data_IF_859525872985
#
_entry.id   IF_859525872985
#
_cell.length_a   1.000
_cell.length_b   1.000
_cell.length_c   1.000
_cell.angle_alpha   90.00
_cell.angle_beta   90.00
_cell.angle_gamma   90.00
#
_symmetry.space_group_name_H-M   'P 1'
#
loop_
_entity.id
_entity.type
_entity.pdbx_description
1 polymer ?
#
# COMPACT_ATOMS: atom_id res chain seq x y z
N UNK A 1 -8.42 -18.72 4.34
CA UNK A 1 -7.41 -18.08 4.04
C UNK A 1 -6.75 -18.57 2.72
N UNK A 2 -6.58 -18.12 1.31
CA UNK A 2 -6.13 -18.26 0.17
C UNK A 2 -4.97 -18.21 -0.29
N UNK A 3 -4.26 -18.80 -0.97
CA UNK A 3 -2.96 -18.24 -1.55
C UNK A 3 -3.31 -17.45 -2.68
N UNK A 4 -2.34 -16.29 -3.03
CA UNK A 4 -2.30 -15.33 -3.76
C UNK A 4 -1.34 -15.00 -4.30
N UNK A 5 -1.06 -15.26 -5.78
CA UNK A 5 0.54 -14.52 -6.17
C UNK A 5 0.13 -13.57 -7.14
N UNK A 6 0.92 -12.38 -6.95
CA UNK A 6 0.89 -11.58 -7.50
C UNK A 6 2.23 -11.06 -7.86
N UNK A 7 2.48 -9.94 -9.10
CA UNK A 7 3.10 -9.25 -9.29
C UNK A 7 3.68 -8.07 -8.48
N UNK A 8 4.93 -7.49 -7.93
CA UNK A 8 5.13 -6.23 -7.32
C UNK A 8 6.63 -6.04 -8.23
N UNK A 9 6.66 -4.50 -7.37
CA UNK A 9 7.88 -3.81 -7.99
C UNK A 9 9.10 -4.91 -6.45
N UNK A 10 10.22 -5.24 -7.53
CA UNK A 10 11.44 -5.59 -6.63
C UNK A 10 11.49 -5.43 -5.19
N UNK A 11 11.85 -3.66 -5.45
CA UNK A 11 12.13 -2.80 -4.22
C UNK A 11 10.77 -2.95 -3.09
N UNK A 12 9.73 -3.24 -3.36
CA UNK A 12 8.57 -3.56 -2.59
C UNK A 12 8.35 -4.62 -1.69
N UNK A 13 9.47 -5.87 -2.65
CA UNK A 13 9.91 -6.73 -2.23
C UNK A 13 11.12 -7.23 -1.04
N UNK A 14 12.12 -6.78 -1.36
CA UNK A 14 13.06 -6.39 -0.51
C UNK A 14 12.59 -5.76 0.48
N UNK A 15 11.78 -4.64 0.90
CA UNK A 15 11.68 -3.62 1.78
C UNK A 15 9.97 -4.63 2.52
N UNK A 16 9.37 -5.51 2.08
CA UNK A 16 8.60 -6.67 2.92
C UNK A 16 9.67 -7.76 3.59
N UNK A 17 10.94 -8.07 2.77
CA UNK A 17 11.30 -8.86 3.60
C UNK A 17 12.64 -8.12 4.91
N UNK A 18 12.95 -7.25 4.54
CA UNK A 18 13.55 -6.46 5.87
C UNK A 18 12.44 -6.08 6.76
N UNK A 19 11.42 -6.07 6.85
CA UNK A 19 10.76 -5.55 7.72
C UNK A 19 9.92 -6.83 8.43
N UNK A 20 9.79 -8.09 7.54
CA UNK A 20 9.51 -9.24 8.31
C UNK A 20 10.50 -9.87 8.73
N UNK A 21 11.97 -9.87 8.69
CA UNK A 21 13.26 -10.05 9.63
C UNK A 21 13.14 -9.34 10.94
N UNK A 22 12.71 -7.86 10.76
CA UNK A 22 12.73 -6.81 11.77
C UNK A 22 12.02 -6.95 12.73
N UNK A 23 10.88 -7.45 12.19
CA UNK A 23 9.34 -8.33 12.95
C UNK A 23 9.51 -9.08 13.56
N UNK A 24 10.41 -10.11 12.91
CA UNK A 24 10.63 -11.71 13.47
C UNK A 24 8.66 -12.34 13.46
N UNK A 25 8.34 -11.23 12.10
CA UNK A 25 7.35 -12.39 11.34
C UNK A 25 7.61 -12.53 9.45
N UNK A 26 6.34 -13.28 9.58
CA UNK A 26 6.37 -14.02 7.91
C UNK A 26 6.08 -12.56 7.12
N UNK A 27 7.07 -12.52 5.64
CA UNK A 27 6.73 -11.79 5.06
C UNK A 27 4.84 -11.59 4.60
N UNK A 28 4.41 -12.70 5.23
CA UNK A 28 2.86 -13.05 4.21
C UNK A 28 1.78 -12.11 5.33
N UNK A 29 2.55 -12.10 6.95
CA UNK A 29 2.05 -11.15 7.62
C UNK A 29 2.12 -10.07 7.60
N UNK A 30 3.43 -9.24 7.62
CA UNK A 30 3.77 -8.05 7.04
C UNK A 30 3.12 -7.74 5.90
N UNK A 31 2.82 -8.35 4.75
CA UNK A 31 1.96 -8.28 3.78
C UNK A 31 0.55 -8.01 3.81
N UNK A 32 0.15 -8.82 5.21
CA UNK A 32 -1.36 -8.33 5.32
C UNK A 32 -1.73 -7.40 6.33
N UNK A 33 -0.74 -6.53 6.85
CA UNK A 33 -0.99 -5.56 7.99
C UNK A 33 -0.81 -4.35 6.65
N UNK A 34 -0.06 -4.54 5.62
CA UNK A 34 0.28 -2.95 4.52
C UNK A 34 -0.62 -3.57 3.94
N UNK A 35 -1.68 -4.28 3.26
CA UNK A 35 -2.92 -4.73 3.00
C UNK A 35 -3.94 -3.93 3.52
N UNK A 36 -4.42 -4.26 4.72
CA UNK A 36 -5.01 -3.47 5.80
C UNK A 36 -5.12 -1.87 6.39
N UNK A 37 -3.73 -1.52 6.68
CA UNK A 37 -3.13 -0.30 6.81
C UNK A 37 -3.58 0.41 4.92
N UNK A 38 -3.07 -0.43 3.69
CA UNK A 38 -3.77 0.74 2.58
C UNK A 38 -5.43 0.84 2.50
N UNK A 39 -5.71 -0.32 2.90
CA UNK A 39 -7.49 -0.19 2.67
C UNK A 39 -7.96 0.62 3.81
N UNK A 40 -7.25 0.76 4.85
CA UNK A 40 -8.22 2.13 5.86
C UNK A 40 -7.24 3.20 5.49
N UNK A 41 -6.76 3.63 4.58
CA UNK A 41 -6.44 4.74 4.29
C UNK A 41 -6.79 5.33 3.22
N UNK A 42 -7.19 4.28 2.24
CA UNK A 42 -8.06 4.31 0.86
C UNK A 42 -9.54 4.87 0.88
N UNK A 43 -10.03 4.25 2.42
CA UNK A 43 -11.20 3.97 2.87
C UNK A 43 -11.50 5.50 3.67
N UNK A 44 -10.45 6.54 4.48
CA UNK A 44 -10.41 7.78 5.24
C UNK A 44 -10.08 8.71 4.68
N UNK A 45 -9.12 8.62 3.81
CA UNK A 45 -8.30 9.59 3.36
C UNK A 45 -8.05 9.18 1.87
N UNK A 46 -8.45 8.83 0.36
CA UNK A 46 -8.51 8.46 -0.48
C UNK A 46 -7.39 9.42 -1.38
N UNK A 47 -6.18 9.01 -1.51
CA UNK A 47 -5.27 10.20 -2.27
C UNK A 47 -5.79 9.97 -3.75
N UNK A 48 -6.01 11.41 -4.16
CA UNK A 48 -6.86 11.55 -5.32
C UNK A 48 -5.12 11.96 -5.91
N UNK A 49 -4.39 11.21 -6.98
CA UNK A 49 -3.37 11.82 -8.18
C UNK A 49 -4.14 12.84 -8.98
N UNK A 50 -4.31 13.76 -9.77
CA UNK A 50 -4.78 14.70 -10.27
C UNK A 50 -3.63 14.52 -11.58
N UNK A 51 -3.83 14.03 -12.65
CA UNK A 51 -3.02 14.40 -14.13
C UNK A 51 -3.11 15.82 -14.60
N UNK A 52 -2.36 16.10 -15.38
CA UNK A 52 -2.49 17.25 -16.15
C UNK A 52 -4.16 17.60 -16.80
N UNK A 53 -5.07 18.23 -16.81
CA UNK A 53 -6.18 18.55 -16.65
C UNK A 53 -7.44 17.92 -15.86
N UNK A 54 -7.00 18.06 -14.82
CA UNK A 54 -8.00 17.17 -13.52
C UNK A 54 -8.23 15.93 -13.42
N UNK A 55 -7.79 15.28 -14.35
CA UNK A 55 -8.27 13.53 -14.52
C UNK A 55 -7.30 13.21 -13.13
N UNK A 56 -8.23 12.56 -12.46
CA UNK A 56 -7.61 11.36 -11.17
C UNK A 56 -7.27 10.26 -12.10
N UNK A 57 -5.92 9.71 -11.56
CA UNK A 57 -5.71 8.31 -11.46
C UNK A 57 -5.06 7.45 -10.35
N UNK A 58 -5.21 6.53 -10.49
CA UNK A 58 -4.69 5.19 -9.64
C UNK A 58 -3.20 5.47 -9.18
N UNK A 59 -3.07 4.92 -8.61
CA UNK A 59 -1.58 4.96 -7.66
C UNK A 59 -1.14 3.79 -8.55
N UNK A 60 -2.03 2.84 -9.32
CA UNK A 60 -1.12 2.17 -10.35
C UNK A 60 -0.30 2.34 -11.35
N UNK A 61 -0.27 3.51 -11.72
CA UNK A 61 0.21 4.66 -12.78
C UNK A 61 1.75 5.10 -12.06
N UNK A 62 1.95 4.97 -11.05
CA UNK A 62 3.33 5.19 -10.73
C UNK A 62 4.09 4.28 -10.75
N UNK A 63 5.05 4.26 -11.41
CA UNK A 63 6.60 3.38 -11.54
C UNK A 63 7.56 3.39 -10.12
N UNK A 64 7.34 2.82 -9.60
CA UNK A 64 7.83 2.25 -8.44
C UNK A 64 9.61 1.49 -8.72
N UNK A 65 10.21 1.92 -9.00
CA UNK A 65 11.27 1.55 -9.68
C UNK A 65 10.98 0.27 -11.16
N UNK A 66 12.10 0.05 -11.77
CA UNK A 66 11.78 -0.85 -13.28
C UNK A 66 11.54 -2.05 -13.30
N UNK A 67 11.83 -2.66 -12.06
CA UNK A 67 11.68 -4.62 -12.42
C UNK A 67 10.31 -4.77 -11.06
N UNK A 68 9.63 -5.40 -12.36
CA UNK A 68 8.82 -6.59 -11.51
C UNK A 68 8.82 -7.78 -11.14
N UNK A 69 8.71 -8.21 -9.59
CA UNK A 69 9.25 -9.56 -8.59
C UNK A 69 7.78 -10.27 -8.83
N UNK A 70 7.62 -11.49 -8.38
CA UNK A 70 6.45 -11.98 -7.94
C UNK A 70 6.59 -12.37 -6.25
N UNK A 71 5.73 -12.23 -5.20
CA UNK A 71 5.04 -12.65 -4.30
C UNK A 71 3.91 -13.47 -3.71
N UNK A 72 3.83 -14.90 -3.29
CA UNK A 72 3.01 -15.35 -2.98
C UNK A 72 2.45 -15.14 -1.46
N UNK A 73 1.32 -14.88 -1.06
CA UNK A 73 0.73 -14.74 -0.07
C UNK A 73 -0.62 -14.96 0.55
N UNK A 74 -0.54 -15.43 1.66
CA UNK A 74 -2.00 -16.58 2.19
C UNK A 74 -2.95 -14.96 2.53
N UNK A 75 -3.89 -14.79 2.34
CA UNK A 75 -4.92 -13.46 2.26
C UNK A 75 -6.03 -14.25 2.52
N UNK A 76 -6.93 -13.17 3.82
CA UNK A 76 -8.24 -13.36 4.31
C UNK A 76 -9.40 -13.14 2.84
N UNK A 77 -10.32 -13.98 2.96
CA UNK A 77 -11.36 -13.48 1.86
C UNK A 77 -12.07 -12.14 2.21
N UNK A 78 -12.06 -11.66 3.27
CA UNK A 78 -12.41 -10.02 3.74
C UNK A 78 -11.39 -9.30 2.77
N UNK A 79 -9.79 -9.40 3.00
CA UNK A 79 -9.11 -8.59 2.67
C UNK A 79 -9.59 -8.43 1.12
N UNK A 80 -9.44 -9.80 0.62
CA UNK A 80 -9.91 -9.48 -0.84
C UNK A 80 -10.79 -8.61 -1.58
N UNK A 81 -12.22 -9.10 -0.96
CA UNK A 81 -13.11 -8.39 -0.94
C UNK A 81 -12.89 -6.84 -0.57
N UNK A 82 -12.44 -6.57 0.76
CA UNK A 82 -12.38 -5.30 1.06
C UNK A 82 -11.33 -4.11 -0.03
N UNK A 83 -10.29 -4.98 -0.43
CA UNK A 83 -9.08 -4.34 -1.26
C UNK A 83 -10.55 -3.93 -2.56
N UNK A 84 -10.89 -4.84 -3.36
CA UNK A 84 -11.30 -4.61 -4.66
C UNK A 84 -12.56 -3.44 -4.09
N UNK A 85 -13.00 -3.46 -2.98
CA UNK A 85 -13.99 -2.46 -2.64
C UNK A 85 -13.49 -0.63 -2.64
N UNK A 86 -12.22 -1.29 -1.80
CA UNK A 86 -11.68 0.26 -1.68
C UNK A 86 -11.36 1.13 -3.14
N UNK A 87 -10.46 -0.18 -3.86
CA UNK A 87 -9.63 0.39 -5.36
C UNK A 87 -10.35 0.60 -6.11
N UNK A 88 -11.63 -0.05 -6.13
CA UNK A 88 -12.21 0.25 -7.51
C UNK A 88 -11.60 -0.80 -8.82
N UNK A 89 -10.85 -1.88 -8.77
CA UNK A 89 -10.09 -2.36 -9.36
C UNK A 89 -10.31 -3.83 -9.17
N UNK A 90 -9.80 -4.26 -10.33
CA UNK A 90 -9.43 -6.41 -10.52
C UNK A 90 -9.15 -6.48 -9.16
N UNK A 91 -9.14 -7.84 -8.52
CA UNK A 91 -8.69 -8.23 -6.79
C UNK A 91 -7.56 -8.21 -6.93
N UNK A 92 -6.61 -8.82 -8.11
CA UNK A 92 -4.91 -8.63 -8.14
C UNK A 92 -4.02 -6.84 -8.37
N UNK A 93 -5.14 -6.20 -8.84
CA UNK A 93 -4.94 -5.33 -9.23
C UNK A 93 -4.73 -3.97 -7.55
N UNK A 94 -6.33 -4.20 -7.19
CA UNK A 94 -6.44 -3.43 -5.94
C UNK A 94 -5.99 -4.44 -4.32
N UNK A 95 -5.27 -5.32 -5.06
CA UNK A 95 -4.39 -5.83 -3.48
C UNK A 95 -3.06 -5.15 -4.10
N UNK A 96 -2.72 -5.15 -4.82
CA UNK A 96 -1.26 -4.42 -5.55
C UNK A 96 -1.43 -3.20 -4.79
N UNK A 97 -2.71 -2.71 -5.09
CA UNK A 97 -2.85 -0.98 -5.40
C UNK A 97 -3.08 -1.08 -2.87
N UNK A 98 -3.41 -1.95 -2.39
CA UNK A 98 -3.46 -1.84 -0.70
C UNK A 98 -1.88 -1.83 -0.19
N UNK A 99 -1.25 -2.69 -1.07
CA UNK A 99 0.31 -2.72 -0.80
C UNK A 99 1.33 -1.79 -0.63
N UNK A 100 1.03 -1.12 -2.13
CA UNK A 100 2.04 -0.24 -2.11
C UNK A 100 1.66 1.21 -1.41
N UNK A 101 -0.44 1.07 -1.08
CA UNK A 101 -0.47 2.68 -0.61
C UNK A 101 0.14 2.41 0.67
N UNK A 102 0.09 0.99 1.63
CA UNK A 102 0.09 1.12 2.86
C UNK A 102 1.93 1.22 3.24
N UNK A 103 2.59 0.89 2.06
CA UNK A 103 3.94 0.92 2.32
C UNK A 103 4.52 2.45 2.20
N UNK A 104 3.41 3.21 1.19
CA UNK A 104 3.81 4.78 0.85
C UNK A 104 3.41 5.31 2.40
N UNK A 105 2.70 4.98 2.89
CA UNK A 105 2.33 5.95 4.29
C UNK A 105 2.83 5.23 5.35
N UNK A 106 2.83 3.94 5.78
CA UNK A 106 3.76 3.53 6.89
C UNK A 106 5.57 4.56 6.83
N UNK A 107 5.66 4.73 5.28
CA UNK A 107 7.48 5.24 5.35
C UNK A 107 7.06 7.05 4.81
N UNK A 108 5.75 7.71 4.99
CA UNK A 108 5.28 8.98 4.49
C UNK A 108 6.48 10.02 4.63
N UNK A 109 7.22 10.01 5.72
CA UNK A 109 8.16 11.06 6.09
C UNK A 109 9.04 11.10 5.38
N UNK A 110 9.73 10.01 4.51
CA UNK A 110 10.78 9.33 3.75
C UNK A 110 10.21 9.86 2.26
N UNK A 111 8.93 9.41 1.66
CA UNK A 111 8.75 9.42 0.22
C UNK A 111 8.69 10.30 -0.10
N UNK A 112 9.86 11.24 -1.01
CA UNK A 112 9.46 12.20 -2.00
C UNK A 112 9.49 11.57 -3.34
N UNK A 113 7.62 12.82 -3.91
CA UNK A 113 7.52 12.80 -5.41
C UNK A 113 8.59 13.94 -6.22
N UNK A 114 8.96 13.04 -6.87
CA UNK A 114 9.51 14.16 -8.16
C UNK A 114 8.24 14.48 -9.52
N UNK A 115 8.05 15.51 -9.33
CA UNK A 115 7.33 15.73 -10.78
C UNK A 115 8.55 16.22 -11.85
N UNK A 116 8.61 16.58 -13.17
CA UNK A 116 9.52 17.05 -13.81
C UNK A 116 9.49 18.53 -13.56
N UNK A 117 8.87 19.12 -12.96
CA UNK A 117 9.15 20.55 -12.80
C UNK A 117 9.08 20.87 -10.95
N UNK A 118 8.53 20.19 -10.26
CA UNK A 118 9.36 20.11 -8.62
C UNK A 118 8.91 19.03 -7.79
N UNK A 119 9.93 19.51 -6.32
CA UNK A 119 9.59 18.14 -5.80
C UNK A 119 7.96 18.17 -4.88
N UNK A 120 7.16 17.05 -4.47
CA UNK A 120 5.90 17.45 -4.52
C UNK A 120 5.87 16.24 -2.80
N UNK A 121 5.51 16.75 -1.67
CA UNK A 121 5.82 16.48 -0.48
C UNK A 121 4.28 15.68 -0.35
N UNK A 122 3.34 15.10 -0.99
CA UNK A 122 2.40 15.03 -0.42
C UNK A 122 1.44 14.54 0.81
N UNK A 123 2.55 13.96 1.68
CA UNK A 123 2.13 13.66 2.93
C UNK A 123 2.73 14.50 4.02
N UNK A 124 3.28 15.46 3.76
CA UNK A 124 4.35 16.52 4.63
C UNK A 124 3.22 16.81 6.34
N UNK A 125 1.70 17.20 5.68
CA UNK A 125 0.86 17.15 6.33
C UNK A 125 -0.07 16.67 7.18
N UNK A 126 0.44 15.21 6.82
CA UNK A 126 -0.81 13.78 7.07
C UNK A 126 0.29 13.26 7.91
N UNK A 127 -1.10 13.73 9.35
CA UNK A 127 -0.74 12.95 10.79
C UNK A 127 -1.88 11.92 11.47
N UNK A 128 -2.35 10.90 10.56
CA UNK A 128 -2.89 9.78 11.26
C UNK A 128 -3.25 9.22 12.75
N UNK A 129 -3.67 9.70 13.51
CA UNK A 129 -3.49 9.52 14.94
C UNK A 129 -4.94 8.25 15.49
N UNK A 130 -5.80 8.30 14.54
CA UNK A 130 -6.38 7.27 14.78
C UNK A 130 -7.28 6.63 13.58
N UNK A 131 -6.96 5.63 13.18
CA UNK A 131 -7.96 4.93 12.29
C UNK A 131 -9.76 4.40 12.37
N UNK A 132 -10.16 4.99 11.94
CA UNK A 132 -11.93 4.17 12.25
C UNK A 132 -11.55 2.82 12.14
N UNK A 133 -10.78 2.15 10.94
CA UNK A 133 -10.51 1.08 10.67
C UNK A 133 -10.02 0.17 11.91
N UNK A 134 -10.33 -0.30 12.76
CA UNK A 134 -9.60 -0.66 13.60
C UNK A 134 -8.83 -2.48 13.09
N UNK A 135 -8.97 -2.75 12.13
CA UNK A 135 -7.84 -3.67 11.74
C UNK A 135 -6.62 -2.35 10.95
N UNK A 136 -6.81 -1.44 10.00
CA UNK A 136 -5.42 -0.29 10.01
C UNK A 136 -5.19 -0.30 11.01
N UNK A 137 -5.59 0.39 12.17
CA UNK A 137 -5.05 0.61 13.14
C UNK A 137 -4.36 -0.51 13.70
N UNK A 138 -4.58 -1.81 13.95
CA UNK A 138 -3.65 -2.69 14.38
C UNK A 138 -2.94 -3.02 13.76
N UNK A 139 -2.95 -2.80 12.47
CA UNK A 139 -1.76 -3.38 11.04
C UNK A 139 -0.81 -1.84 11.54
N UNK A 140 -1.28 -0.73 11.68
CA UNK A 140 0.05 0.52 12.06
C UNK A 140 1.11 -0.01 13.29
N UNK A 141 0.34 0.00 14.00
CA UNK A 141 1.02 -0.67 15.43
C UNK A 141 1.88 -2.04 15.43
N UNK A 142 1.35 -2.67 14.22
CA UNK A 142 2.12 -4.30 14.07
C UNK A 142 3.56 -3.97 13.10
N UNK A 143 3.59 -2.98 12.64
CA UNK A 143 4.17 -2.35 11.43
C UNK A 143 5.15 -2.02 12.31
N UNK A 144 4.75 -0.64 12.97
CA UNK A 144 5.57 0.37 13.89
C UNK A 144 7.08 -0.19 14.23
#
# INVERSE_FOLDING_TARGET
>A
MRLVTLRIESILKEQIQELSEQKKRSSSEVTRDLIDLGIGYQQESPIIIKGAHGITRSFSKLRYGDEGTRISIYLEEEQLREASKAFNNSETGAIREAIRLGYIMLNAEKVIFTNPEKEIYPFKDFKLESFKNERAQKAFENLK
#
